data_IF_498141604165
#
_entry.id   IF_498141604165
#
_cell.length_a   1.000
_cell.length_b   1.000
_cell.length_c   1.000
_cell.angle_alpha   90.00
_cell.angle_beta   90.00
_cell.angle_gamma   90.00
#
_symmetry.space_group_name_H-M   'P 1'
#
loop_
_entity.id
_entity.type
_entity.pdbx_description
1 polymer ?
#
# COMPACT_ATOMS: atom_id res chain seq x y z
N UNK A 1 15.70 30.88 5.63
CA UNK A 1 14.35 31.52 5.47
C UNK A 1 13.46 31.01 4.53
N UNK A 2 12.67 29.78 5.27
CA UNK A 2 11.57 28.82 4.19
C UNK A 2 10.50 29.76 4.36
N UNK A 3 10.41 30.38 3.23
CA UNK A 3 9.10 30.83 2.09
C UNK A 3 8.13 30.15 2.11
N UNK A 4 7.50 29.01 3.19
CA UNK A 4 6.40 28.58 2.47
C UNK A 4 5.38 29.40 2.14
N UNK A 5 4.99 29.41 1.01
CA UNK A 5 3.95 30.35 0.91
C UNK A 5 2.64 29.82 1.73
N UNK A 6 1.96 31.30 2.29
CA UNK A 6 0.45 31.21 3.48
C UNK A 6 0.18 30.52 2.68
N UNK A 7 -0.96 29.96 3.21
CA UNK A 7 -2.15 29.27 2.82
C UNK A 7 -3.02 30.46 2.62
N UNK A 8 -3.09 31.02 1.73
CA UNK A 8 -3.77 32.50 1.18
C UNK A 8 -5.44 31.92 1.78
N UNK A 9 -6.17 32.68 2.39
CA UNK A 9 -7.88 32.40 2.80
C UNK A 9 -8.70 31.97 1.61
N UNK A 10 -8.61 31.62 0.65
CA UNK A 10 -8.66 31.12 -0.65
C UNK A 10 -8.41 29.54 -0.78
N UNK A 11 -7.75 29.10 0.11
CA UNK A 11 -7.09 27.66 0.11
C UNK A 11 -8.32 26.54 1.20
N UNK A 12 -9.59 26.93 1.37
CA UNK A 12 -10.65 26.69 2.11
C UNK A 12 -11.39 25.54 1.46
N UNK A 13 -11.35 24.63 0.57
CA UNK A 13 -12.30 24.39 -0.37
C UNK A 13 -12.88 22.60 0.21
N UNK A 14 -12.41 21.96 0.45
CA UNK A 14 -12.26 20.70 1.32
C UNK A 14 -12.85 20.80 2.52
N UNK A 15 -14.15 20.93 2.93
CA UNK A 15 -14.76 21.20 4.36
C UNK A 15 -13.58 22.05 5.05
N UNK A 16 -13.23 22.72 4.29
CA UNK A 16 -12.20 24.29 5.41
C UNK A 16 -10.63 24.05 4.99
N UNK A 17 -10.39 22.38 4.32
CA UNK A 17 -8.91 22.41 4.68
C UNK A 17 -8.34 22.60 3.20
N UNK A 18 -7.26 22.71 3.36
CA UNK A 18 -6.30 22.50 1.98
C UNK A 18 -6.82 21.40 1.20
N UNK A 19 -7.19 22.33 0.04
CA UNK A 19 -7.02 21.49 -1.56
C UNK A 19 -6.50 19.92 -1.09
N UNK A 20 -5.10 19.96 -1.08
CA UNK A 20 -4.71 18.92 -1.18
C UNK A 20 -4.99 17.86 -0.19
N UNK A 21 -5.21 18.36 0.94
CA UNK A 21 -6.31 17.26 1.51
C UNK A 21 -7.27 16.26 0.60
N UNK A 22 -8.03 16.53 -0.06
CA UNK A 22 -9.45 16.63 -1.10
C UNK A 22 -8.36 14.61 -2.07
N UNK A 23 -7.20 15.34 -2.37
CA UNK A 23 -6.69 14.40 -3.34
C UNK A 23 -6.17 13.22 -2.46
N UNK A 24 -5.20 13.26 -0.77
CA UNK A 24 -4.42 12.21 -0.17
C UNK A 24 -6.22 11.59 0.32
N UNK A 25 -7.16 12.30 0.91
CA UNK A 25 -8.39 11.61 1.38
C UNK A 25 -8.81 10.38 0.14
N UNK A 26 -8.94 10.90 -0.80
CA UNK A 26 -9.77 9.90 -1.98
C UNK A 26 -8.69 8.84 -2.26
N UNK A 27 -7.07 9.49 -2.21
CA UNK A 27 -5.96 8.03 -2.35
C UNK A 27 -6.28 7.50 -1.38
N UNK A 28 -6.56 7.53 -0.54
CA UNK A 28 -5.69 6.85 1.03
C UNK A 28 -7.24 5.79 0.83
N UNK A 29 -9.18 6.74 0.55
CA UNK A 29 -10.01 5.80 0.68
C UNK A 29 -9.87 4.73 -0.22
N UNK A 30 -9.34 5.04 -1.63
CA UNK A 30 -9.37 3.98 -2.77
C UNK A 30 -8.56 2.67 -2.14
N UNK A 31 -7.39 3.22 -1.68
CA UNK A 31 -6.37 2.46 -1.10
C UNK A 31 -7.13 1.32 -0.47
N UNK A 32 -7.90 1.74 0.98
CA UNK A 32 -8.60 1.44 2.09
C UNK A 32 -9.24 0.66 1.70
N UNK A 33 -10.29 0.97 0.36
CA UNK A 33 -10.96 -0.20 -0.60
C UNK A 33 -10.67 -1.31 -0.99
N UNK A 34 -9.23 -0.85 -1.59
CA UNK A 34 -9.00 -2.22 -2.56
C UNK A 34 -8.17 -3.08 -1.04
N UNK A 35 -7.54 -2.67 -0.37
CA UNK A 35 -7.09 -3.72 0.57
C UNK A 35 -7.83 -4.31 1.33
N UNK A 36 -8.95 -3.59 1.86
CA UNK A 36 -9.90 -4.36 2.89
C UNK A 36 -10.78 -5.28 2.28
N UNK A 37 -11.31 -4.95 0.75
CA UNK A 37 -11.79 -5.21 0.22
C UNK A 37 -11.11 -7.12 -0.73
N UNK A 38 -9.97 -7.24 -0.77
CA UNK A 38 -9.53 -7.76 -1.38
C UNK A 38 -9.31 -8.50 -0.16
N UNK A 39 -8.73 -8.16 1.29
CA UNK A 39 -8.38 -9.44 2.27
C UNK A 39 -9.89 -9.35 2.72
N UNK A 40 -11.10 -9.16 2.30
CA UNK A 40 -12.16 -10.30 2.59
C UNK A 40 -12.64 -11.26 2.33
N UNK A 41 -11.81 -11.39 1.06
CA UNK A 41 -12.26 -12.71 0.49
C UNK A 41 -11.14 -13.42 -0.55
N UNK A 42 -9.92 -12.76 0.39
CA UNK A 42 -8.49 -13.45 0.15
C UNK A 42 -7.94 -14.81 1.27
N UNK A 43 -8.58 -15.07 2.19
CA UNK A 43 -8.63 -16.25 3.23
C UNK A 43 -9.10 -16.87 2.14
N UNK A 44 -10.33 -16.83 2.16
CA UNK A 44 -11.55 -17.82 1.47
C UNK A 44 -11.16 -18.44 0.06
N UNK A 45 -10.49 -17.74 -0.99
CA UNK A 45 -9.64 -18.15 -2.00
C UNK A 45 -8.94 -18.78 -1.82
N UNK A 46 -7.92 -18.92 -0.37
CA UNK A 46 -6.98 -19.74 -0.62
C UNK A 46 -7.61 -20.90 -0.07
N UNK A 47 -8.25 -20.95 0.62
CA UNK A 47 -8.70 -22.30 1.52
C UNK A 47 -10.03 -23.25 0.71
N UNK A 48 -11.04 -22.24 0.03
CA UNK A 48 -11.41 -22.74 -0.73
C UNK A 48 -11.61 -23.98 -1.63
N UNK A 49 -12.40 -25.14 -1.42
CA UNK A 49 -11.83 -26.25 -2.89
C UNK A 49 -11.57 -25.36 -4.06
N UNK A 50 -10.71 -26.80 -4.87
CA UNK A 50 -10.97 -25.89 -6.69
C UNK A 50 -12.23 -25.81 -6.88
N UNK A 51 -12.50 -26.36 -6.67
CA UNK A 51 -14.22 -27.09 -7.63
C UNK A 51 -15.07 -25.38 -7.05
N UNK A 52 -14.55 -25.36 -5.97
CA UNK A 52 -15.24 -23.65 -5.92
C UNK A 52 -14.91 -22.17 -6.04
N UNK A 53 -13.63 -22.75 -7.06
CA UNK A 53 -12.40 -21.65 -7.29
C UNK A 53 -11.70 -21.24 -6.60
N UNK A 54 -11.24 -21.78 -5.55
CA UNK A 54 -10.74 -21.59 -4.37
C UNK A 54 -8.90 -22.62 -4.96
N UNK A 55 -7.92 -22.33 -3.83
CA UNK A 55 -6.96 -22.57 -3.82
C UNK A 55 -6.57 -24.15 -3.49
N UNK A 56 -7.25 -24.57 -3.19
CA UNK A 56 -7.57 -25.57 -1.93
C UNK A 56 -6.28 -25.70 -0.99
N UNK A 57 -6.23 -24.90 -0.24
CA UNK A 57 -5.21 -24.96 0.73
C UNK A 57 -5.94 -25.41 2.23
N UNK A 58 -5.25 -26.33 3.20
CA UNK A 58 -5.49 -26.16 4.39
C UNK A 58 -5.79 -25.10 5.24
N UNK A 59 -6.80 -25.00 6.32
CA UNK A 59 -7.01 -23.33 6.97
C UNK A 59 -6.17 -23.08 7.75
N UNK A 60 -4.71 -24.27 8.31
CA UNK A 60 -3.50 -23.58 8.76
C UNK A 60 -2.78 -22.93 8.12
N UNK A 61 -2.88 -23.39 6.83
CA UNK A 61 -2.30 -22.47 5.78
C UNK A 61 -2.32 -21.48 5.45
N UNK A 62 -3.57 -21.29 5.15
CA UNK A 62 -4.55 -19.96 4.61
C UNK A 62 -4.03 -19.09 6.21
N UNK A 63 -4.75 -19.44 7.17
CA UNK A 63 -3.94 -18.42 8.12
C UNK A 63 -2.59 -17.94 8.12
N UNK A 64 -1.43 -18.85 8.64
CA UNK A 64 -0.39 -18.42 8.46
C UNK A 64 0.34 -17.78 7.21
N UNK A 65 -0.25 -17.79 6.04
CA UNK A 65 -0.18 -16.90 4.80
C UNK A 65 -0.60 -15.42 5.18
N UNK A 66 -1.80 -15.53 5.78
CA UNK A 66 -2.47 -13.95 6.20
C UNK A 66 -1.60 -13.69 7.12
N UNK A 67 -1.21 -14.26 8.32
CA UNK A 67 -0.38 -13.84 9.34
C UNK A 67 1.31 -13.12 8.85
N UNK A 68 1.50 -13.68 8.26
CA UNK A 68 3.13 -13.97 7.39
C UNK A 68 2.87 -12.70 6.13
N UNK A 69 1.37 -12.27 5.92
CA UNK A 69 1.51 -11.31 4.98
C UNK A 69 1.12 -9.80 5.73
N UNK A 70 0.49 -9.92 6.81
CA UNK A 70 -0.14 -9.17 7.43
C UNK A 70 1.23 -7.95 8.55
N UNK A 71 2.29 -9.14 8.83
CA UNK A 71 3.34 -8.95 9.58
C UNK A 71 4.96 -8.55 8.06
N UNK A 72 4.50 -8.64 7.35
CA UNK A 72 5.28 -8.03 5.91
C UNK A 72 5.23 -6.60 5.80
N UNK A 73 3.80 -6.44 5.79
CA UNK A 73 3.48 -5.13 5.23
C UNK A 73 3.81 -3.83 6.52
N UNK A 74 4.18 -4.45 7.80
CA UNK A 74 4.06 -3.30 8.80
C UNK A 74 5.70 -3.25 8.37
N UNK A 75 6.86 -4.31 8.48
CA UNK A 75 8.37 -4.27 8.00
C UNK A 75 8.55 -3.03 6.58
N UNK A 76 7.63 -4.12 5.66
CA UNK A 76 8.03 -3.08 4.12
C UNK A 76 7.59 -1.41 4.24
N UNK A 77 6.76 -0.92 5.67
CA UNK A 77 6.60 0.47 5.52
C UNK A 77 7.87 0.86 6.03
N UNK A 78 8.79 0.28 6.84
CA UNK A 78 10.14 1.11 7.25
C UNK A 78 11.04 1.73 5.91
N UNK A 79 11.15 0.50 5.49
CA UNK A 79 11.87 0.75 3.95
C UNK A 79 10.53 1.56 2.88
N UNK A 80 9.71 1.76 3.21
CA UNK A 80 8.63 3.12 2.19
C UNK A 80 9.30 4.34 2.71
N UNK A 81 9.41 4.70 4.01
CA UNK A 81 9.85 5.62 4.85
C UNK A 81 11.25 6.19 4.19
N UNK A 82 11.87 5.37 4.79
CA UNK A 82 13.25 5.25 3.90
C UNK A 82 13.60 5.85 2.77
N UNK A 83 12.81 4.88 1.80
CA UNK A 83 13.24 5.38 0.36
C UNK A 83 11.96 6.80 -0.11
N UNK A 84 11.14 7.12 -0.01
CA UNK A 84 10.78 8.66 0.33
C UNK A 84 11.71 9.14 0.82
N UNK A 85 12.74 9.67 2.00
CA UNK A 85 12.91 10.67 2.59
C UNK A 85 14.48 10.50 1.97
N UNK A 86 14.85 9.38 1.44
CA UNK A 86 16.65 9.13 0.78
C UNK A 86 17.18 9.35 -0.27
N UNK A 87 15.78 8.93 -1.40
CA UNK A 87 15.70 8.74 -2.54
C UNK A 87 14.74 9.16 -3.33
N UNK A 88 13.13 9.53 -3.34
CA UNK A 88 12.32 9.51 -4.12
C UNK A 88 11.32 10.56 -3.88
N UNK A 89 11.70 11.10 -2.69
CA UNK A 89 10.55 11.73 -2.53
C UNK A 89 9.21 10.96 -1.81
N UNK A 90 8.11 11.99 -0.65
CA UNK A 90 6.63 11.42 -0.65
C UNK A 90 5.92 10.94 -1.76
N UNK A 91 6.01 12.02 -2.42
CA UNK A 91 5.04 12.02 -3.88
C UNK A 91 4.84 10.94 -4.79
N UNK A 92 6.48 10.60 -5.25
CA UNK A 92 6.72 9.59 -6.05
C UNK A 92 6.60 8.09 -4.86
N UNK A 93 6.89 8.02 -4.27
CA UNK A 93 7.05 6.87 -3.53
C UNK A 93 5.84 6.23 -2.91
N UNK A 94 4.81 7.22 -3.07
CA UNK A 94 3.50 7.01 -2.99
C UNK A 94 2.52 6.91 -4.25
N UNK A 95 2.58 7.21 -5.38
CA UNK A 95 2.31 7.20 -6.47
C UNK A 95 3.18 5.44 -6.90
N UNK A 96 4.47 5.03 -7.13
CA UNK A 96 4.80 3.58 -7.13
C UNK A 96 4.12 2.70 -6.23
N UNK A 97 4.35 3.37 -5.05
CA UNK A 97 3.12 1.96 -3.56
C UNK A 97 1.86 1.66 -4.76
N UNK A 98 1.31 2.46 -4.87
CA UNK A 98 0.03 2.58 -5.40
C UNK A 98 0.02 1.91 -6.72
N UNK A 99 0.77 1.84 -7.56
CA UNK A 99 1.18 0.55 -8.98
C UNK A 99 1.34 -0.17 -8.92
N UNK A 100 1.70 -0.29 -7.83
CA UNK A 100 2.48 -1.80 -7.53
C UNK A 100 1.23 -2.86 -6.70
N UNK A 101 0.55 -2.20 -5.52
CA UNK A 101 -0.72 -2.71 -4.83
C UNK A 101 -2.04 -2.87 -5.96
N UNK A 102 -2.07 -1.71 -7.21
CA UNK A 102 -2.69 -1.84 -8.74
C UNK A 102 -2.59 -3.44 -8.79
N UNK A 103 -1.15 -3.48 -9.45
CA UNK A 103 -0.72 -4.71 -10.48
C UNK A 103 -0.99 -5.79 -8.74
N UNK A 104 -0.93 -5.98 -7.83
CA UNK A 104 -1.05 -6.69 -7.17
C UNK A 104 -2.30 -7.38 -6.94
N UNK A 105 -3.29 -6.43 -7.17
CA UNK A 105 -5.13 -6.97 -6.99
C UNK A 105 -5.27 -7.46 -8.44
N UNK A 106 -4.40 -7.21 -9.78
CA UNK A 106 -4.48 -7.08 -10.98
C UNK A 106 -4.25 -9.03 -11.37
N UNK A 107 -2.87 -9.31 -10.60
CA UNK A 107 -2.53 -10.44 -10.66
C UNK A 107 -3.63 -11.54 -9.93
N UNK A 108 -4.01 -11.06 -8.70
CA UNK A 108 -5.32 -11.69 -8.25
C UNK A 108 -6.35 -12.04 -9.23
N UNK A 109 -7.11 -10.77 -10.24
CA UNK A 109 -7.69 -11.11 -10.82
C UNK A 109 -7.31 -12.32 -12.38
N UNK A 110 -6.29 -12.56 -12.82
CA UNK A 110 -6.02 -13.38 -13.51
C UNK A 110 -6.57 -15.07 -12.59
N UNK A 111 -6.93 -15.72 -13.27
CA UNK A 111 -7.04 -17.13 -12.70
C UNK A 111 -5.94 -17.79 -12.92
N UNK A 112 -4.64 -17.79 -12.04
CA UNK A 112 -2.95 -18.46 -12.67
C UNK A 112 -2.63 -18.94 -11.06
N UNK A 113 -3.71 -19.46 -10.39
CA UNK A 113 -3.57 -19.92 -9.09
C UNK A 113 -2.43 -19.68 -7.73
N UNK A 114 -1.35 -20.49 -7.58
CA UNK A 114 -0.87 -20.45 -6.33
C UNK A 114 0.23 -19.11 -6.53
N UNK A 115 0.51 -19.07 -7.45
CA UNK A 115 1.39 -18.37 -8.67
C UNK A 115 1.57 -16.51 -8.61
N UNK A 116 0.31 -16.55 -8.87
CA UNK A 116 -0.76 -15.56 -8.83
C UNK A 116 -0.92 -14.80 -7.36
N UNK A 117 -1.31 -15.85 -6.21
CA UNK A 117 -1.43 -15.52 -5.14
C UNK A 117 0.25 -14.74 -4.88
N UNK A 118 1.01 -15.20 -4.64
CA UNK A 118 2.37 -15.26 -3.71
C UNK A 118 3.28 -13.88 -4.42
N UNK A 119 2.87 -13.61 -6.13
CA UNK A 119 3.18 -12.30 -6.64
C UNK A 119 2.29 -11.30 -6.30
N UNK A 120 0.94 -11.42 -6.18
CA UNK A 120 -0.02 -10.28 -5.27
C UNK A 120 0.28 -10.04 -4.65
N UNK A 121 1.12 -10.89 -3.51
CA UNK A 121 1.35 -10.27 -1.84
C UNK A 121 2.31 -10.44 -1.58
N UNK A 122 3.59 -10.16 -2.75
CA UNK A 122 4.75 -9.38 -3.02
C UNK A 122 4.23 -8.04 -2.92
N UNK A 123 3.79 -7.61 -4.32
CA UNK A 123 3.38 -6.43 -4.86
C UNK A 123 2.70 -5.55 -4.11
N UNK A 124 1.84 -6.11 -3.80
CA UNK A 124 0.86 -5.72 -2.01
C UNK A 124 1.37 -4.76 -1.36
N UNK A 125 2.23 -6.20 -0.59
CA UNK A 125 3.37 -5.83 0.75
C UNK A 125 4.34 -4.79 0.28
N UNK A 126 5.17 -4.74 -0.70
CA UNK A 126 5.91 -3.50 -1.14
C UNK A 126 5.33 -2.25 -1.60
N UNK A 127 4.12 -2.12 -2.36
CA UNK A 127 3.27 -0.93 -2.40
C UNK A 127 2.82 -0.80 -1.48
N UNK A 128 2.10 -1.11 -0.11
CA UNK A 128 1.41 -0.97 0.92
C UNK A 128 2.68 -0.15 1.60
N UNK A 129 3.40 -0.82 2.01
CA UNK A 129 5.04 0.16 2.58
C UNK A 129 5.30 1.15 1.98
N UNK A 130 5.40 1.54 0.72
CA UNK A 130 5.98 2.37 0.00
C UNK A 130 4.79 3.53 0.40
N UNK A 131 3.02 2.96 0.03
CA UNK A 131 2.22 4.38 0.06
C UNK A 131 2.03 4.61 1.67
N UNK A 132 1.66 3.54 2.89
CA UNK A 132 0.97 3.81 3.75
C UNK A 132 1.47 4.93 4.42
N UNK A 133 2.86 5.29 5.01
CA UNK A 133 3.82 6.12 5.48
C UNK A 133 3.51 7.26 5.07
N UNK A 134 4.29 7.32 3.73
CA UNK A 134 4.08 8.71 3.42
C UNK A 134 2.98 9.79 2.56
N UNK A 135 1.96 8.90 2.83
CA UNK A 135 0.26 9.48 2.57
C UNK A 135 0.74 10.30 3.79
N UNK A 136 0.45 9.58 4.65
CA UNK A 136 0.05 10.52 6.34
C UNK A 136 0.81 11.29 6.85
N UNK A 137 2.57 11.17 6.13
CA UNK A 137 3.38 12.62 6.39
C UNK A 137 2.98 13.62 5.30
N UNK A 138 2.60 12.90 4.25
CA UNK A 138 2.16 14.11 3.46
C UNK A 138 0.67 15.26 4.26
N UNK A 139 -0.06 14.48 4.62
CA UNK A 139 -1.03 15.31 5.15
C UNK A 139 -0.34 16.11 6.23
N UNK A 140 -0.01 15.65 6.83
CA UNK A 140 0.65 16.14 7.78
C UNK A 140 1.88 17.48 7.14
N UNK A 141 2.22 17.35 6.16
CA UNK A 141 2.74 18.54 5.41
C UNK A 141 2.37 20.12 4.58
N UNK A 142 0.66 19.31 4.65
CA UNK A 142 -0.74 20.00 4.26
C UNK A 142 -0.21 21.35 5.24
N UNK A 143 0.12 21.63 6.51
CA UNK A 143 -0.16 22.50 7.27
C UNK A 143 1.07 22.84 8.08
N UNK A 144 0.77 24.37 8.32
CA UNK A 144 2.11 24.89 8.64
C UNK A 144 2.08 24.47 10.66
N UNK A 145 3.62 24.68 10.57
CA UNK A 145 3.58 24.70 11.84
C UNK A 145 2.60 25.90 13.15
N UNK A 146 2.21 25.45 14.19
CA UNK A 146 0.39 25.83 14.97
C UNK A 146 -0.79 25.83 14.06
N UNK A 147 -0.77 25.10 13.09
CA UNK A 147 -2.40 25.62 12.30
C UNK A 147 -2.60 24.87 13.13
N UNK A 148 -3.81 25.21 13.66
CA UNK A 148 -4.81 24.47 14.33
C UNK A 148 -6.40 23.93 13.49
N UNK A 149 -5.86 24.27 12.17
CA UNK A 149 -6.15 23.25 11.09
C UNK A 149 -6.18 21.95 10.94
N UNK A 150 -4.97 21.22 11.44
CA UNK A 150 -4.12 20.18 11.39
C UNK A 150 -4.95 19.21 12.10
N UNK A 151 -5.52 18.97 13.13
CA UNK A 151 -6.07 17.66 13.51
C UNK A 151 -7.55 17.58 13.55
N UNK A 152 -8.28 18.40 12.71
CA UNK A 152 -9.55 18.23 11.83
C UNK A 152 -9.33 17.46 10.55
N UNK A 153 -7.86 18.10 10.12
CA UNK A 153 -7.58 17.81 8.76
C UNK A 153 -7.41 16.28 8.57
N UNK A 154 -6.57 15.66 9.71
CA UNK A 154 -6.44 14.23 10.16
C UNK A 154 -7.65 13.89 10.07
N UNK A 155 -8.56 13.91 11.48
CA UNK A 155 -9.64 13.33 11.43
C UNK A 155 -10.55 13.23 10.08
N UNK A 156 -10.62 14.31 9.18
CA UNK A 156 -11.25 13.88 7.69
C UNK A 156 -10.35 13.01 7.05
N UNK A 157 -9.21 13.22 6.92
CA UNK A 157 -8.51 11.65 6.99
C UNK A 157 -8.30 10.21 6.76
N UNK A 158 -8.84 10.03 8.14
CA UNK A 158 -9.22 9.12 8.52
C UNK A 158 -10.58 8.76 8.69
N UNK A 159 -11.80 9.64 8.31
CA UNK A 159 -12.97 9.46 7.86
C UNK A 159 -12.47 8.72 6.62
N UNK A 160 -11.72 9.15 5.42
CA UNK A 160 -11.88 8.34 4.01
C UNK A 160 -11.64 7.02 4.74
N UNK A 161 -10.26 6.36 5.27
CA UNK A 161 -9.52 5.31 5.55
C UNK A 161 -11.22 4.25 5.73
N UNK A 162 -12.09 5.35 7.08
CA UNK A 162 -13.45 4.50 7.28
C UNK A 162 -14.51 4.39 5.98
N UNK A 163 -14.69 5.15 5.55
CA UNK A 163 -15.64 4.77 4.36
C UNK A 163 -14.89 4.04 3.37
N UNK A 164 -13.82 4.24 3.14
CA UNK A 164 -12.97 2.84 2.60
C UNK A 164 -13.77 1.12 2.73
N UNK A 165 -12.70 0.99 3.89
CA UNK A 165 -12.62 -0.07 4.85
C UNK A 165 -14.16 -0.55 5.19
N UNK A 166 -15.30 0.34 5.40
CA UNK A 166 -16.74 -0.27 5.18
C UNK A 166 -17.46 -0.69 4.29
N UNK A 167 -17.33 -0.04 3.19
CA UNK A 167 -17.75 0.05 1.92
C UNK A 167 -16.98 -1.24 0.89
N UNK A 168 -15.74 -1.49 1.42
CA UNK A 168 -15.67 -2.66 0.36
C UNK A 168 -15.66 -4.28 0.78
N UNK A 169 -16.02 -4.48 1.60
CA UNK A 169 -15.96 -5.90 2.37
C UNK A 169 -17.65 -6.31 1.93
N UNK A 170 -18.15 -5.38 1.76
CA UNK A 170 -19.59 -5.31 1.33
C UNK A 170 -19.62 -6.02 -0.33
N UNK A 171 -19.06 -4.82 -1.24
CA UNK A 171 -19.33 -4.62 -2.29
C UNK A 171 -17.97 -5.47 -2.96
N UNK A 172 -16.93 -6.03 -2.69
CA UNK A 172 -15.82 -6.71 -2.71
C UNK A 172 -16.45 -8.20 -2.58
N UNK A 173 -16.73 -8.27 -1.76
CA UNK A 173 -17.30 -9.69 -0.46
C UNK A 173 -18.43 -10.46 -1.49
N UNK A 174 -19.36 -9.17 -1.77
CA UNK A 174 -20.50 -9.58 -2.27
C UNK A 174 -20.40 -10.80 -3.48
N UNK A 175 -19.35 -9.79 -4.48
CA UNK A 175 -18.71 -10.08 -6.20
C UNK A 175 -18.48 -11.06 -5.82
N UNK A 176 -16.93 -11.00 -5.06
CA UNK A 176 -16.17 -12.40 -5.10
C UNK A 176 -17.22 -13.76 -4.56
N UNK A 177 -17.32 -13.58 -3.76
CA UNK A 177 -18.43 -14.73 -3.06
C UNK A 177 -19.73 -15.56 -3.88
N UNK A 178 -20.26 -14.36 -4.05
CA UNK A 178 -21.43 -15.06 -4.80
C UNK A 178 -21.15 -15.27 -6.16
N UNK A 179 -20.45 -14.79 -6.81
CA UNK A 179 -20.21 -14.97 -8.49
C UNK A 179 -18.59 -15.81 -8.91
N UNK A 180 -17.35 -14.77 -8.57
CA UNK A 180 -16.29 -15.60 -8.69
C UNK A 180 -15.39 -14.38 -7.84
N UNK A 181 -13.94 -15.26 -7.10
CA UNK A 181 -12.97 -14.46 -6.72
C UNK A 181 -12.47 -13.56 -7.08
N UNK A 182 -12.27 -13.70 -8.39
CA UNK A 182 -11.11 -13.11 -9.95
C UNK A 182 -11.98 -11.45 -9.94
N UNK A 183 -13.23 -11.50 -9.83
CA UNK A 183 -14.20 -10.47 -9.57
C UNK A 183 -14.08 -9.92 -8.97
N UNK A 184 -13.93 -10.16 -8.41
CA UNK A 184 -13.96 -9.72 -6.19
C UNK A 184 -12.89 -8.69 -6.55
N UNK A 185 -11.45 -9.19 -6.66
CA UNK A 185 -10.13 -9.00 -6.88
C UNK A 185 -9.84 -8.07 -8.31
N UNK A 186 -10.80 -8.00 -9.17
CA UNK A 186 -10.75 -6.90 -10.48
C UNK A 186 -11.39 -5.75 -9.60
N UNK A 187 -12.69 -5.75 -8.84
CA UNK A 187 -13.14 -4.44 -8.36
C UNK A 187 -12.45 -3.79 -7.69
N UNK A 188 -11.42 -4.59 -6.75
CA UNK A 188 -10.58 -3.90 -5.69
C UNK A 188 -9.34 -3.21 -6.67
N UNK A 189 -8.78 -3.77 -7.62
CA UNK A 189 -7.90 -3.20 -8.76
C UNK A 189 -8.26 -1.77 -9.27
N UNK A 190 -9.79 -2.46 -9.60
CA UNK A 190 -10.77 -0.64 -10.53
C UNK A 190 -10.31 -0.28 -9.40
N UNK A 191 -10.50 -0.06 -8.19
CA UNK A 191 -10.86 0.86 -6.76
C UNK A 191 -9.05 1.70 -6.69
N UNK A 192 -8.25 0.67 -6.51
CA UNK A 192 -6.66 1.34 -6.88
C UNK A 192 -6.62 2.23 -8.53
N UNK A 193 -6.78 1.42 -9.22
CA UNK A 193 -6.81 2.34 -10.43
C UNK A 193 -7.51 3.48 -10.29
N UNK A 194 -8.43 3.97 -9.54
CA UNK A 194 -9.59 4.72 -9.73
C UNK A 194 -8.74 6.20 -8.60
N UNK A 195 -8.39 5.35 -7.30
CA UNK A 195 -7.25 5.95 -6.67
C UNK A 195 -6.10 6.90 -7.55
N UNK A 196 -5.50 5.91 -8.25
CA UNK A 196 -4.38 6.66 -8.61
C UNK A 196 -4.63 7.50 -9.79
N UNK A 197 -5.20 7.45 -10.67
CA UNK A 197 -6.07 9.07 -11.65
C UNK A 197 -5.91 10.04 -10.94
N UNK A 198 -6.96 9.73 -9.97
CA UNK A 198 -7.09 10.96 -8.72
C UNK A 198 -6.20 11.38 -8.36
N UNK A 199 -5.27 10.68 -7.63
CA UNK A 199 -3.79 11.00 -7.26
C UNK A 199 -2.67 11.74 -8.23
N UNK A 200 -3.15 11.38 -9.38
CA UNK A 200 -2.06 11.69 -10.59
C UNK A 200 -2.46 13.66 -11.09
N UNK A 201 -3.69 12.95 -11.07
CA UNK A 201 -4.46 14.47 -11.45
C UNK A 201 -4.39 15.45 -10.26
N UNK A 202 -5.13 15.00 -8.88
CA UNK A 202 -4.94 15.77 -7.92
C UNK A 202 -3.65 16.33 -6.92
N UNK A 203 -2.72 15.15 -7.25
CA UNK A 203 -1.27 15.90 -7.02
C UNK A 203 -0.47 16.61 -7.68
N UNK A 204 -0.52 16.79 -9.61
CA UNK A 204 -0.13 17.77 -9.52
C UNK A 204 -0.75 19.42 -9.64
N UNK A 205 -1.74 19.33 -9.31
CA UNK A 205 -2.52 20.32 -9.01
C UNK A 205 -2.47 21.02 -7.17
N UNK A 206 -2.39 19.99 -6.61
CA UNK A 206 -2.91 20.45 -5.23
C UNK A 206 -1.16 20.12 -4.24
N UNK A 207 -0.94 19.10 -4.50
CA UNK A 207 0.42 18.94 -3.77
C UNK A 207 1.84 20.04 -4.10
N UNK A 208 2.43 19.91 -2.94
CA UNK A 208 3.01 20.57 -2.80
C UNK A 208 4.56 19.96 -3.88
N UNK A 209 5.67 20.58 -5.24
CA UNK A 209 6.29 20.44 -5.34
C UNK A 209 7.71 19.99 -4.69
N UNK A 210 7.62 20.53 -3.16
CA UNK A 210 8.82 20.16 -2.74
C UNK A 210 8.91 18.63 -1.85
N UNK A 211 7.51 17.43 -2.16
CA UNK A 211 6.93 16.08 -2.28
C UNK A 211 7.63 15.62 -2.96
N UNK A 212 8.30 15.97 -4.33
CA UNK A 212 9.06 15.29 -5.54
C UNK A 212 10.48 15.26 -4.93
N UNK A 213 10.86 15.39 -4.06
CA UNK A 213 12.37 15.40 -4.08
C UNK A 213 12.39 14.91 -2.10
N UNK A 214 13.58 13.98 -1.90
CA UNK A 214 13.84 13.69 -1.18
C UNK A 214 14.27 14.87 0.12
N UNK A 215 13.61 14.31 1.34
CA UNK A 215 13.52 15.46 2.52
C UNK A 215 15.17 15.54 3.17
N UNK A 216 15.93 14.21 2.85
CA UNK A 216 17.16 13.88 3.23
C UNK A 216 17.40 13.38 2.21
N UNK A 217 18.06 13.51 0.83
CA UNK A 217 18.94 13.21 -0.12
C UNK A 217 20.37 12.60 0.39
N UNK A 218 20.48 11.35 -0.52
CA UNK A 218 21.51 10.65 -0.22
C UNK A 218 22.76 11.37 -0.56
N UNK A 219 23.41 11.45 -0.31
CA UNK A 219 24.89 11.67 -0.57
C UNK A 219 25.73 10.97 -2.09
N UNK A 220 26.23 11.18 -2.61
CA UNK A 220 26.69 10.70 -3.95
C UNK A 220 27.27 9.50 -3.43
N UNK A 221 28.01 8.98 -3.31
CA UNK A 221 28.82 7.71 -2.17
C UNK A 221 28.51 7.23 -1.47
N UNK A 222 26.97 7.67 -1.02
CA UNK A 222 26.02 6.60 -0.19
C UNK A 222 25.00 5.95 -0.92
N UNK A 223 24.62 6.23 -2.05
CA UNK A 223 24.11 5.44 -2.67
C UNK A 223 24.35 4.18 -3.37
N UNK A 224 25.80 4.07 -3.82
CA UNK A 224 26.69 2.88 -4.01
C UNK A 224 26.73 2.40 -2.90
N UNK A 225 27.01 2.63 -1.69
CA UNK A 225 26.83 2.04 -0.42
C UNK A 225 25.67 1.18 -0.04
N UNK A 226 24.65 2.00 -0.41
CA UNK A 226 23.14 1.43 0.10
C UNK A 226 22.79 0.32 -0.97
N UNK A 227 22.91 0.63 -2.02
CA UNK A 227 22.88 -0.68 -3.56
C UNK A 227 23.34 -1.88 -2.34
N UNK A 228 25.27 -1.76 -2.65
CA UNK A 228 25.74 -2.96 -1.90
C UNK A 228 25.09 -3.50 -0.44
N UNK A 229 25.10 -2.83 0.31
CA UNK A 229 24.40 -3.23 0.75
C UNK A 229 22.83 -4.03 1.14
N UNK A 230 22.29 -3.38 1.12
CA UNK A 230 20.92 -4.13 0.39
C UNK A 230 21.20 -5.30 -0.82
N UNK A 231 21.72 -5.85 -1.73
CA UNK A 231 22.37 -6.75 -2.57
C UNK A 231 23.29 -7.95 -1.48
N UNK A 232 23.76 -7.43 -0.84
CA UNK A 232 24.34 -8.42 0.26
C UNK A 232 23.37 -8.85 1.25
N UNK A 233 22.62 -7.72 1.76
CA UNK A 233 21.47 -8.54 2.96
C UNK A 233 20.65 -9.28 1.98
N UNK A 234 19.81 -9.45 1.24
CA UNK A 234 18.71 -9.95 -0.02
C UNK A 234 19.70 -11.65 -0.08
N UNK A 235 21.03 -11.33 -0.62
CA UNK A 235 21.36 -12.62 -0.94
C UNK A 235 21.58 -13.52 0.50
N UNK A 236 22.24 -12.87 1.15
CA UNK A 236 22.44 -13.49 2.52
C UNK A 236 21.32 -13.86 2.84
N UNK A 237 19.52 -13.45 3.09
CA UNK A 237 18.63 -13.89 3.25
C UNK A 237 18.31 -15.07 2.05
N UNK A 238 18.83 -14.85 0.90
CA UNK A 238 18.36 -15.90 0.10
C UNK A 238 18.82 -17.16 0.29
N UNK A 239 20.15 -17.23 0.90
CA UNK A 239 20.87 -17.91 1.45
C UNK A 239 20.25 -18.58 2.38
N UNK A 240 20.18 -18.12 3.82
CA UNK A 240 19.74 -18.61 4.65
C UNK A 240 18.18 -19.32 4.22
N UNK A 241 17.44 -18.46 2.98
CA UNK A 241 16.18 -19.68 3.06
C UNK A 241 16.65 -20.42 2.72
N UNK A 242 18.02 -20.51 1.13
CA UNK A 242 18.18 -22.10 0.68
C UNK A 242 18.83 -22.97 1.39
N UNK A 243 19.59 -22.89 2.55
CA UNK A 243 20.15 -23.74 4.03
C UNK A 243 18.99 -24.26 4.47
N UNK A 244 17.99 -23.33 4.86
CA UNK A 244 16.41 -23.83 5.51
C UNK A 244 15.49 -24.68 4.39
N UNK A 245 15.49 -24.13 3.38
CA UNK A 245 14.92 -25.54 2.72
C UNK A 245 15.86 -26.90 2.53
N UNK A 246 17.18 -26.83 2.40
CA UNK A 246 17.88 -27.91 2.54
C UNK A 246 18.11 -28.89 3.30
N UNK A 247 17.73 -28.42 4.81
CA UNK A 247 17.67 -29.26 6.13
C UNK A 247 16.12 -29.26 6.66
N UNK A 248 15.48 -29.10 5.47
CA UNK A 248 13.80 -29.71 5.57
C UNK A 248 12.89 -28.80 6.50
N UNK A 249 14.00 -27.65 6.85
CA UNK A 249 12.91 -26.71 7.90
C UNK A 249 12.19 -25.93 7.21
N UNK A 250 12.55 -25.43 6.20
CA UNK A 250 11.03 -24.86 5.78
C UNK A 250 9.73 -25.44 5.77
N UNK A 251 9.14 -25.82 6.88
CA UNK A 251 7.65 -26.03 7.02
C UNK A 251 7.19 -24.73 7.45
N UNK A 252 5.66 -24.67 6.57
CA UNK A 252 5.19 -23.07 7.10
C UNK A 252 4.74 -23.25 8.48
N UNK A 253 4.63 -24.30 9.01
CA UNK A 253 4.37 -24.59 10.41
C UNK A 253 5.55 -23.78 11.78
N UNK A 254 6.70 -23.93 11.21
CA UNK A 254 7.67 -23.27 11.91
C UNK A 254 7.93 -21.78 12.11
N UNK A 255 6.98 -20.65 11.14
CA UNK A 255 6.62 -19.27 11.17
C UNK A 255 5.58 -18.79 11.72
N UNK A 256 4.96 -19.89 12.44
CA UNK A 256 3.71 -19.47 13.38
C UNK A 256 3.93 -19.12 14.96
#
# INVERSE_FOLDING_TARGET
MNNKPEATSEDRTFFGQPRGLSTLFFTEMWERFSYYGMRAILIYYMYYSVTKGGLGFDQGTAASVMSIYGSMVYLSSVLGGYLSDRVWGSRRTVFIGGVLIMFGHIALSVPAGKMALFVSILLIVLGTGLLKPNVSEMVGGLYNEGDTRRDSGFTIFVFGINVGSLVAPYLVGWLGLSYNFHLGFSLAAIGMFLGLVQYWIGGKKYLSKDSLYPTDPLEPGDMKKLVVRSTIGLVAFVLVLLLMALLGSLNLTNFV
#
